data_IF_167073862442
#
_entry.id   IF_167073862442
#
_cell.length_a   1.000
_cell.length_b   1.000
_cell.length_c   1.000
_cell.angle_alpha   90.00
_cell.angle_beta   90.00
_cell.angle_gamma   90.00
#
_symmetry.space_group_name_H-M   'P 1'
#
loop_
_entity.id
_entity.type
_entity.pdbx_description
1 polymer ?
#
# COMPACT_ATOMS: atom_id res chain seq x y z
N UNK A 1 -7.20 -33.26 -59.08
CA UNK A 1 -6.73 -31.55 -57.80
C UNK A 1 -6.72 -32.63 -57.20
N UNK A 2 -5.55 -32.97 -56.01
CA UNK A 2 -5.31 -33.67 -54.70
C UNK A 2 -5.39 -32.31 -53.64
N UNK A 3 -6.10 -32.16 -52.78
CA UNK A 3 -5.82 -31.12 -51.68
C UNK A 3 -4.82 -31.62 -50.55
N UNK A 4 -3.77 -31.40 -50.67
CA UNK A 4 -2.88 -31.23 -49.69
C UNK A 4 -3.59 -30.75 -48.18
N UNK A 5 -3.62 -30.95 -47.07
CA UNK A 5 -4.00 -31.00 -46.01
C UNK A 5 -2.55 -31.38 -45.06
N UNK A 6 -1.90 -30.30 -45.04
CA UNK A 6 -1.46 -30.23 -44.44
C UNK A 6 -1.73 -30.13 -42.41
N UNK A 7 -1.76 -31.15 -41.71
CA UNK A 7 -1.50 -31.12 -40.29
C UNK A 7 -0.83 -31.07 -39.59
N UNK A 8 -0.99 -29.60 -39.08
CA UNK A 8 -0.23 -28.88 -38.17
C UNK A 8 -0.19 -29.53 -37.00
N UNK A 9 0.60 -30.30 -36.62
CA UNK A 9 1.11 -30.78 -35.46
C UNK A 9 1.47 -29.62 -34.56
N UNK A 10 0.40 -29.46 -33.88
CA UNK A 10 1.08 -28.42 -32.80
C UNK A 10 1.59 -29.53 -31.63
N UNK A 11 2.58 -29.74 -31.58
CA UNK A 11 3.35 -29.95 -30.69
C UNK A 11 3.44 -29.92 -29.05
N UNK A 12 2.23 -29.65 -28.28
CA UNK A 12 2.23 -28.54 -27.07
C UNK A 12 3.59 -29.09 -26.56
N UNK A 13 4.01 -28.40 -26.04
CA UNK A 13 5.48 -28.48 -25.35
C UNK A 13 4.46 -28.61 -23.60
N UNK A 14 5.15 -29.52 -22.92
CA UNK A 14 4.25 -29.89 -21.42
C UNK A 14 4.70 -28.61 -20.74
N UNK A 15 4.18 -27.80 -20.49
CA UNK A 15 4.08 -26.77 -19.97
C UNK A 15 4.39 -27.38 -17.97
N UNK A 16 5.96 -27.37 -17.46
CA UNK A 16 5.76 -28.14 -16.71
C UNK A 16 5.07 -27.35 -15.41
N UNK A 17 4.29 -28.05 -14.45
CA UNK A 17 3.45 -26.99 -13.67
C UNK A 17 4.38 -26.40 -12.76
N UNK A 18 4.66 -25.33 -12.90
CA UNK A 18 5.57 -24.47 -11.98
C UNK A 18 4.52 -24.03 -10.97
N UNK A 19 4.90 -25.08 -9.37
CA UNK A 19 3.90 -24.88 -8.22
C UNK A 19 3.83 -22.84 -8.34
N UNK A 20 2.92 -22.23 -8.61
CA UNK A 20 2.29 -21.02 -8.15
C UNK A 20 2.93 -20.23 -6.91
N UNK A 21 2.71 -20.80 -6.17
CA UNK A 21 2.81 -20.97 -4.85
C UNK A 21 4.01 -21.22 -4.02
N UNK A 22 5.16 -21.15 -3.24
CA UNK A 22 6.42 -21.33 -3.22
C UNK A 22 6.46 -20.77 -2.00
N UNK A 23 7.12 -21.07 -0.85
CA UNK A 23 7.57 -20.98 0.48
C UNK A 23 8.27 -19.76 0.69
N UNK A 24 8.97 -19.33 -0.42
CA UNK A 24 10.04 -17.88 -0.55
C UNK A 24 8.80 -17.19 -1.26
N UNK A 25 7.99 -17.29 -1.97
CA UNK A 25 7.16 -16.11 -2.13
C UNK A 25 6.19 -15.69 -0.82
N UNK A 26 5.43 -16.26 -0.12
CA UNK A 26 4.91 -16.57 0.81
C UNK A 26 5.91 -15.38 2.43
N UNK A 27 6.89 -15.85 2.00
CA UNK A 27 8.12 -15.25 3.17
C UNK A 27 8.22 -13.95 2.55
N UNK A 28 8.14 -13.73 1.49
CA UNK A 28 8.55 -12.01 0.84
C UNK A 28 7.02 -11.50 0.94
N UNK A 29 5.97 -12.43 0.55
CA UNK A 29 4.84 -11.94 0.74
C UNK A 29 4.55 -11.27 2.42
N UNK A 30 4.83 -11.84 3.07
CA UNK A 30 5.14 -11.38 4.95
C UNK A 30 5.71 -10.89 5.25
N UNK A 31 6.83 -10.21 4.47
CA UNK A 31 7.89 -9.48 4.71
C UNK A 31 7.12 -8.46 3.80
N UNK A 32 7.17 -8.29 2.72
CA UNK A 32 5.92 -7.33 2.19
C UNK A 32 5.17 -6.32 3.15
N UNK A 33 4.34 -7.45 3.95
CA UNK A 33 3.13 -7.16 4.81
C UNK A 33 3.95 -5.84 5.95
N UNK A 34 4.96 -6.86 6.53
CA UNK A 34 5.24 -6.08 7.52
C UNK A 34 5.59 -4.67 7.82
N UNK A 35 6.36 -4.96 6.29
CA UNK A 35 7.26 -3.39 6.10
C UNK A 35 6.53 -2.43 5.68
N UNK A 36 5.37 -2.60 5.07
CA UNK A 36 4.55 -2.01 4.54
C UNK A 36 3.74 -0.97 5.59
N UNK A 37 4.06 -2.25 6.81
CA UNK A 37 2.68 -1.81 7.67
C UNK A 37 3.81 -0.90 8.52
N UNK A 38 5.09 -0.83 8.62
CA UNK A 38 6.04 -0.12 9.74
C UNK A 38 5.79 1.58 8.71
N UNK A 39 6.25 0.73 7.58
CA UNK A 39 7.24 2.02 6.67
C UNK A 39 6.12 3.35 6.15
N UNK A 40 4.65 2.96 5.34
CA UNK A 40 3.98 3.51 5.52
C UNK A 40 3.93 4.73 6.62
N UNK A 41 3.07 4.12 7.70
CA UNK A 41 2.92 5.05 8.66
C UNK A 41 3.70 6.02 9.08
N UNK A 42 5.07 5.02 9.07
CA UNK A 42 5.74 6.05 9.45
C UNK A 42 6.22 7.28 8.45
N UNK A 43 6.53 7.11 7.39
CA UNK A 43 6.89 7.97 6.45
C UNK A 43 5.34 9.28 6.94
N UNK A 44 4.33 8.61 6.92
CA UNK A 44 3.31 9.63 6.50
C UNK A 44 2.61 10.65 8.05
N UNK A 45 3.16 9.84 9.01
CA UNK A 45 2.63 10.32 10.09
C UNK A 45 4.12 10.86 11.10
N UNK A 46 4.78 10.23 11.19
CA UNK A 46 6.00 11.02 11.55
C UNK A 46 6.75 11.83 10.72
N UNK A 47 7.05 11.51 9.41
CA UNK A 47 8.06 12.22 9.15
C UNK A 47 7.42 13.59 7.82
N UNK A 48 5.76 13.33 7.82
CA UNK A 48 5.51 14.04 7.39
C UNK A 48 5.38 14.25 6.33
N UNK A 49 5.73 13.25 5.29
CA UNK A 49 6.07 13.16 4.26
C UNK A 49 4.96 12.76 2.98
N UNK A 50 5.02 12.23 1.50
CA UNK A 50 4.31 12.03 0.91
C UNK A 50 3.55 11.19 1.25
N UNK A 51 1.88 10.78 1.05
CA UNK A 51 0.97 9.64 1.09
C UNK A 51 1.17 8.78 0.40
N UNK A 52 1.99 8.03 1.04
CA UNK A 52 2.98 6.32 0.32
C UNK A 52 1.64 5.50 0.35
N UNK A 53 0.56 5.31 0.60
CA UNK A 53 -0.61 4.39 0.59
C UNK A 53 -1.93 5.20 0.45
N UNK A 54 -2.19 6.37 -0.37
CA UNK A 54 -3.32 6.94 -0.35
C UNK A 54 -3.96 6.69 -1.42
N UNK A 55 -3.61 6.65 -2.50
CA UNK A 55 -4.19 6.26 -3.79
C UNK A 55 -4.73 4.95 -4.07
N UNK A 56 -5.10 4.77 -5.25
CA UNK A 56 -5.58 3.45 -6.07
C UNK A 56 -4.96 2.64 -6.18
N UNK A 57 -3.71 3.11 -6.70
CA UNK A 57 -2.06 2.47 -6.58
C UNK A 57 -0.41 2.56 -5.68
N UNK A 58 -1.52 1.87 -4.97
CA UNK A 58 -0.08 2.44 -3.57
C UNK A 58 1.46 2.48 -3.89
N UNK A 59 1.46 3.77 -4.26
CA UNK A 59 3.01 3.63 -4.18
C UNK A 59 3.86 2.92 -3.51
N UNK A 60 3.88 3.15 -2.41
CA UNK A 60 4.54 2.20 -1.09
C UNK A 60 4.54 0.53 -1.52
N UNK A 61 3.67 0.42 -2.10
CA UNK A 61 3.56 -1.30 -2.52
C UNK A 61 4.63 -1.52 -3.92
N UNK A 62 4.36 -0.76 -4.56
CA UNK A 62 4.61 -0.92 -6.11
C UNK A 62 6.28 -0.37 -5.80
N UNK A 63 6.97 0.71 -4.79
CA UNK A 63 8.37 0.88 -4.90
C UNK A 63 9.08 -0.24 -3.72
N UNK A 64 8.18 -0.81 -3.36
CA UNK A 64 9.15 -2.21 -2.62
C UNK A 64 9.08 -3.63 -3.44
N UNK A 65 8.33 -4.01 -4.29
CA UNK A 65 8.22 -4.69 -5.19
C UNK A 65 9.27 -4.39 -5.92
N UNK A 66 9.45 -2.99 -6.56
CA UNK A 66 10.65 -2.73 -7.35
C UNK A 66 12.31 -3.05 -6.53
N UNK A 67 12.15 -2.93 -5.29
CA UNK A 67 13.37 -3.01 -4.57
C UNK A 67 13.51 -4.46 -5.03
N UNK A 68 12.39 -5.36 -4.58
CA UNK A 68 12.69 -6.60 -4.87
C UNK A 68 13.10 -7.15 -6.08
N UNK A 69 12.47 -6.46 -7.11
CA UNK A 69 12.82 -6.93 -8.58
C UNK A 69 14.74 -6.69 -8.72
N UNK A 70 14.93 -5.28 -8.35
CA UNK A 70 16.69 -5.01 -8.35
C UNK A 70 17.25 -5.88 -7.27
N UNK A 71 17.04 -6.14 -6.08
CA UNK A 71 17.75 -7.02 -5.02
C UNK A 71 17.89 -8.28 -6.04
N UNK A 72 16.98 -9.12 -6.17
CA UNK A 72 16.66 -10.62 -6.64
C UNK A 72 17.17 -10.49 -7.65
N UNK A 73 16.58 -9.69 -9.09
CA UNK A 73 16.49 -10.56 -9.99
C UNK A 73 17.89 -9.67 -10.98
N UNK A 74 17.87 -8.37 -10.42
CA UNK A 74 19.33 -7.59 -10.85
C UNK A 74 20.69 -7.89 -9.98
N UNK A 75 20.49 -7.71 -8.69
CA UNK A 75 21.89 -7.79 -8.28
C UNK A 75 22.01 -8.98 -7.35
N UNK A 76 21.69 -9.63 -7.20
CA UNK A 76 21.73 -11.28 -6.63
C UNK A 76 21.86 -12.81 -7.46
N UNK A 77 21.07 -12.21 -8.88
CA UNK A 77 20.82 -13.29 -10.22
C UNK A 77 22.06 -13.11 -10.66
N UNK A 78 22.85 -12.13 -10.00
CA UNK A 78 24.56 -11.51 -10.58
C UNK A 78 25.38 -12.74 -10.01
N UNK A 79 25.11 -13.15 -8.88
CA UNK A 79 26.30 -14.00 -7.91
C UNK A 79 25.52 -15.08 -8.37
N UNK A 80 24.14 -15.74 -8.27
CA UNK A 80 23.48 -16.75 -8.51
C UNK A 80 22.41 -17.08 -8.75
N UNK A 81 22.09 -17.52 -10.40
CA UNK A 81 20.72 -17.34 -10.80
C UNK A 81 19.36 -17.51 -10.08
N UNK A 82 19.79 -18.49 -9.67
CA UNK A 82 18.49 -19.38 -8.60
C UNK A 82 18.11 -18.63 -7.90
N UNK A 83 18.84 -17.50 -7.19
CA UNK A 83 17.94 -16.20 -6.31
C UNK A 83 17.12 -15.49 -7.35
N UNK A 84 16.92 -15.23 -8.58
CA UNK A 84 16.21 -14.81 -9.17
C UNK A 84 14.43 -14.61 -9.21
N UNK A 85 13.86 -13.85 -8.52
CA UNK A 85 12.15 -14.46 -8.62
C UNK A 85 11.88 -14.81 -9.74
N UNK A 86 10.79 -15.87 -10.23
CA UNK A 86 9.95 -15.74 -10.91
C UNK A 86 8.87 -14.74 -11.10
N UNK A 87 8.33 -14.80 -12.03
CA UNK A 87 6.95 -14.07 -12.33
C UNK A 87 6.06 -14.18 -11.28
N UNK A 88 5.75 -15.51 -11.03
CA UNK A 88 4.83 -16.35 -10.22
C UNK A 88 5.22 -16.09 -8.68
N UNK A 89 6.58 -15.75 -8.12
CA UNK A 89 7.42 -15.78 -6.93
C UNK A 89 6.69 -14.24 -6.81
N UNK A 90 7.01 -13.41 -7.71
CA UNK A 90 6.71 -12.01 -7.91
C UNK A 90 5.54 -11.23 -7.21
N UNK A 91 4.42 -11.91 -8.01
CA UNK A 91 2.91 -11.25 -7.79
C UNK A 91 2.41 -11.70 -6.37
N UNK A 92 2.96 -12.91 -5.64
CA UNK A 92 2.37 -12.65 -4.31
C UNK A 92 3.07 -12.02 -3.44
N UNK A 93 4.10 -11.25 -3.40
CA UNK A 93 4.79 -10.50 -2.55
C UNK A 93 3.56 -8.90 -3.03
N UNK A 94 4.01 -8.55 -4.37
CA UNK A 94 2.98 -7.73 -4.94
C UNK A 94 1.69 -7.13 -4.59
N UNK A 95 0.97 -8.57 -4.27
CA UNK A 95 -0.35 -8.81 -4.42
C UNK A 95 -0.54 -8.27 -2.94
N UNK A 96 0.32 -8.87 -1.71
CA UNK A 96 -0.07 -9.18 -0.33
C UNK A 96 0.41 -7.64 0.33
N UNK A 97 1.59 -6.98 0.00
CA UNK A 97 2.22 -5.73 -0.21
C UNK A 97 1.34 -4.39 -0.44
N UNK A 98 0.26 -4.63 -1.71
CA UNK A 98 -0.98 -3.66 -2.09
C UNK A 98 -1.93 -3.97 -1.19
N UNK A 99 -2.18 -5.05 -0.58
CA UNK A 99 -3.35 -5.37 0.30
C UNK A 99 -2.86 -4.70 1.70
N UNK A 100 -2.03 -4.82 2.17
CA UNK A 100 -1.71 -4.06 3.31
C UNK A 100 -1.18 -2.35 3.70
N UNK A 101 -1.12 -2.58 2.00
CA UNK A 101 -0.57 -0.86 2.13
C UNK A 101 -1.99 0.39 1.87
N UNK A 102 -3.37 -0.29 1.36
CA UNK A 102 -4.47 0.10 1.45
C UNK A 102 -5.07 -0.24 2.46
N UNK A 103 -4.78 -1.30 4.01
CA UNK A 103 -5.41 -1.12 4.84
C UNK A 103 -4.29 -0.08 6.19
N UNK A 104 -3.34 0.11 5.76
CA UNK A 104 -2.40 0.34 6.98
C UNK A 104 -2.37 2.37 7.52
N UNK A 105 -2.89 3.08 6.45
CA UNK A 105 -3.19 4.63 6.55
C UNK A 105 -4.48 4.86 6.31
N UNK A 106 -4.38 5.54 5.30
CA UNK A 106 -5.98 6.04 4.68
C UNK A 106 -7.30 4.77 4.53
N UNK A 107 -6.90 3.97 3.80
CA UNK A 107 -7.94 2.96 3.62
C UNK A 107 -8.84 2.45 5.03
N UNK A 108 -8.47 2.09 5.93
CA UNK A 108 -8.99 1.68 7.34
C UNK A 108 -8.17 1.80 8.28
N UNK A 109 -6.59 1.70 8.52
CA UNK A 109 -6.54 2.30 9.70
C UNK A 109 -6.12 3.50 10.80
N UNK A 110 -6.23 4.61 9.86
CA UNK A 110 -6.12 6.29 10.58
C UNK A 110 -7.48 6.15 10.55
N UNK A 111 -8.55 6.53 9.47
CA UNK A 111 -10.60 6.51 9.96
C UNK A 111 -10.55 5.46 11.51
N UNK A 112 -10.38 4.29 11.42
CA UNK A 112 -10.66 2.97 12.06
C UNK A 112 -10.19 3.61 13.62
N UNK A 113 -8.53 3.92 14.36
CA UNK A 113 -8.64 4.71 15.31
C UNK A 113 -9.00 5.79 15.52
N UNK A 114 -8.75 6.59 14.63
CA UNK A 114 -9.61 7.92 14.69
C UNK A 114 -11.29 8.21 15.51
N UNK A 115 -12.21 6.41 14.55
CA UNK A 115 -13.81 6.90 15.04
C UNK A 115 -13.66 6.22 16.43
N UNK A 116 -12.48 5.01 16.94
CA UNK A 116 -12.38 4.63 17.88
C UNK A 116 -12.30 5.32 19.18
N UNK A 117 -11.67 6.85 19.03
CA UNK A 117 -11.15 7.51 20.47
C UNK A 117 -11.65 9.05 20.08
N UNK A 118 -12.85 9.49 19.14
CA UNK A 118 -13.59 10.17 18.78
C UNK A 118 -14.51 10.85 20.17
N UNK A 119 -15.29 10.30 20.03
CA UNK A 119 -15.93 10.49 21.05
C UNK A 119 -15.26 11.01 22.89
N UNK A 120 -14.26 10.63 23.14
CA UNK A 120 -13.74 11.56 24.47
C UNK A 120 -12.14 12.37 23.76
N UNK A 121 -11.90 12.63 22.43
CA UNK A 121 -11.15 13.08 22.08
C UNK A 121 -11.52 14.43 21.65
N UNK A 122 -12.81 14.26 20.93
CA UNK A 122 -13.33 15.68 20.42
C UNK A 122 -14.30 16.08 21.40
N UNK A 123 -14.33 15.66 22.42
CA UNK A 123 -15.23 16.21 23.58
C UNK A 123 -14.65 17.48 24.02
N UNK A 124 -15.74 18.90 23.88
CA UNK A 124 -15.42 19.92 24.51
C UNK A 124 -16.58 20.95 25.13
N UNK A 125 -15.96 21.29 26.12
CA UNK A 125 -17.46 21.85 27.02
C UNK A 125 -18.35 22.70 26.23
N UNK A 126 -18.29 23.18 25.63
CA UNK A 126 -19.30 23.27 24.05
C UNK A 126 -20.16 22.76 23.37
N UNK A 127 -19.53 21.55 22.92
CA UNK A 127 -20.44 20.68 22.32
C UNK A 127 -21.03 19.40 23.56
N UNK A 128 -20.78 19.41 24.72
CA UNK A 128 -21.31 18.53 25.46
C UNK A 128 -21.48 17.27 25.44
N UNK A 129 -20.51 16.60 24.85
CA UNK A 129 -20.51 14.88 24.24
C UNK A 129 -20.19 14.16 24.94
N UNK A 130 -19.50 14.62 26.50
CA UNK A 130 -19.38 14.17 28.18
C UNK A 130 -20.59 13.68 28.69
N UNK A 131 -21.60 14.88 28.54
CA UNK A 131 -22.76 14.53 29.12
C UNK A 131 -23.95 13.92 28.13
N UNK A 132 -24.17 14.20 26.97
CA UNK A 132 -25.00 13.41 25.68
C UNK A 132 -24.29 12.17 25.71
N UNK A 133 -23.25 11.61 25.15
CA UNK A 133 -22.89 11.09 25.02
C UNK A 133 -22.38 9.89 25.51
N UNK A 134 -21.28 10.21 26.73
CA UNK A 134 -20.64 9.20 27.50
C UNK A 134 -21.77 8.23 28.36
N UNK A 135 -22.83 8.30 28.85
CA UNK A 135 -23.55 7.81 29.59
C UNK A 135 -23.55 6.51 28.53
N UNK A 136 -24.44 6.53 27.55
CA UNK A 136 -24.61 5.48 26.25
C UNK A 136 -23.43 4.72 25.59
N UNK A 137 -22.11 5.54 25.31
CA UNK A 137 -21.14 4.70 24.97
C UNK A 137 -20.94 3.30 25.28
N UNK A 138 -20.75 2.16 24.97
CA UNK A 138 -20.59 1.19 25.09
C UNK A 138 -18.87 0.50 25.63
N UNK A 139 -18.13 0.16 26.52
CA UNK A 139 -16.76 0.51 26.46
C UNK A 139 -15.89 -0.61 25.80
N UNK A 140 -16.93 -1.75 24.80
CA UNK A 140 -16.56 -2.70 23.74
C UNK A 140 -16.25 -2.05 22.71
N UNK A 141 -16.81 -0.65 22.54
CA UNK A 141 -16.91 -0.57 21.38
C UNK A 141 -16.12 1.04 21.05
N UNK A 142 -15.89 1.98 22.15
CA UNK A 142 -14.89 3.03 21.88
C UNK A 142 -13.42 2.49 23.05
N UNK A 143 -12.68 3.58 22.87
CA UNK A 143 -11.33 3.61 23.86
C UNK A 143 -11.69 4.94 24.60
N UNK A 144 -11.35 4.27 25.81
CA UNK A 144 -11.38 5.65 26.74
C UNK A 144 -9.91 5.93 27.13
N UNK A 145 -9.92 7.34 27.65
CA UNK A 145 -8.55 7.69 28.35
C UNK A 145 -7.74 7.14 29.51
N UNK A 146 -8.50 5.78 29.68
CA UNK A 146 -7.80 5.33 31.21
C UNK A 146 -6.52 4.60 30.50
N UNK A 147 -5.50 5.16 32.17
CA UNK A 147 -4.18 4.91 31.69
C UNK A 147 -3.41 5.84 30.39
N UNK A 148 -3.63 6.87 30.60
CA UNK A 148 -3.78 8.14 29.48
C UNK A 148 -3.66 7.76 27.93
N UNK A 149 -4.55 6.47 27.92
CA UNK A 149 -4.46 5.57 26.45
C UNK A 149 -4.49 6.27 24.89
N UNK A 150 -5.05 7.55 25.41
CA UNK A 150 -5.84 8.35 24.40
C UNK A 150 -4.63 9.50 24.31
N UNK A 151 -4.32 10.30 25.40
CA UNK A 151 -3.33 11.63 25.39
C UNK A 151 -2.12 11.04 25.12
N UNK A 152 -1.29 9.74 25.52
CA UNK A 152 -0.40 9.28 24.43
C UNK A 152 -0.03 8.92 23.02
N UNK A 153 -1.44 8.46 22.86
CA UNK A 153 -1.55 8.56 21.49
C UNK A 153 -1.02 9.60 20.56
N UNK A 154 -2.02 11.13 20.74
CA UNK A 154 -2.47 12.06 20.08
C UNK A 154 -0.63 12.98 20.73
N UNK A 155 -0.28 13.30 22.02
CA UNK A 155 1.05 13.84 22.49
C UNK A 155 2.14 13.13 22.05
N UNK A 156 1.97 11.94 21.99
CA UNK A 156 3.03 10.97 22.75
C UNK A 156 3.55 10.46 23.70
N UNK A 157 4.17 8.98 23.62
CA UNK A 157 4.46 8.32 25.10
C UNK A 157 5.77 8.78 25.67
N UNK A 158 5.62 9.31 27.10
CA UNK A 158 6.65 9.26 27.57
C UNK A 158 7.70 8.30 27.77
N UNK A 159 9.06 8.14 27.44
CA UNK A 159 9.90 7.18 27.65
C UNK A 159 10.03 6.17 28.60
N UNK A 160 9.82 5.34 29.05
CA UNK A 160 9.70 4.29 29.79
C UNK A 160 8.29 3.81 29.92
N UNK A 161 7.77 4.35 29.33
CA UNK A 161 6.08 3.75 30.00
C UNK A 161 5.87 2.46 28.14
N UNK A 162 4.71 1.75 28.73
CA UNK A 162 4.12 0.85 27.87
C UNK A 162 2.67 1.07 27.53
N UNK A 163 1.91 0.63 26.65
CA UNK A 163 1.35 0.87 25.77
C UNK A 163 0.23 -0.26 26.34
N UNK A 164 -1.00 1.14 26.93
CA UNK A 164 -2.18 0.26 28.16
C UNK A 164 -3.08 -0.37 27.12
N UNK A 165 -2.77 -1.91 26.53
CA UNK A 165 -3.47 -3.08 26.15
C UNK A 165 -4.51 -2.96 26.66
N UNK A 166 -4.60 -2.60 27.82
CA UNK A 166 -6.09 -3.68 28.24
C UNK A 166 -6.86 -2.55 28.17
N UNK A 167 -6.99 -1.21 27.46
CA UNK A 167 -7.82 -0.50 27.13
C UNK A 167 -8.14 -0.59 25.75
N UNK A 168 -7.15 -0.88 24.94
CA UNK A 168 -7.26 -1.31 23.47
C UNK A 168 -7.65 -2.36 23.29
N UNK A 169 -7.39 -3.80 24.17
CA UNK A 169 -7.83 -4.53 23.23
C UNK A 169 -9.53 -5.15 23.10
N UNK A 170 -10.28 -4.85 24.13
CA UNK A 170 -11.56 -5.31 23.61
C UNK A 170 -12.24 -4.33 22.95
N UNK A 171 -11.69 -3.29 22.44
CA UNK A 171 -12.63 -2.70 21.17
C UNK A 171 -12.15 -3.38 20.47
N UNK A 172 -10.83 -3.02 20.25
CA UNK A 172 -9.96 -3.72 18.48
C UNK A 172 -10.52 -5.13 18.27
N UNK A 173 -10.89 -6.48 19.61
CA UNK A 173 -11.19 -7.56 19.53
C UNK A 173 -12.83 -7.36 18.67
N UNK A 174 -13.59 -6.84 19.36
CA UNK A 174 -14.94 -6.99 18.73
C UNK A 174 -15.21 -6.23 17.59
N UNK A 175 -14.58 -5.22 16.91
CA UNK A 175 -13.96 -4.30 15.65
C UNK A 175 -13.95 -5.94 14.89
N UNK A 176 -12.57 -5.57 15.06
CA UNK A 176 -11.70 -6.68 14.30
C UNK A 176 -12.32 -7.93 13.88
N UNK A 177 -13.35 -8.59 14.41
CA UNK A 177 -14.14 -9.67 14.47
C UNK A 177 -15.11 -8.93 13.55
N UNK A 178 -15.52 -8.34 13.50
CA UNK A 178 -16.85 -7.27 12.97
C UNK A 178 -16.21 -6.93 10.96
N UNK A 179 -14.92 -6.53 11.20
CA UNK A 179 -14.30 -6.29 9.86
C UNK A 179 -13.61 -6.99 9.06
N UNK A 180 -13.57 -8.35 9.89
CA UNK A 180 -12.69 -9.48 9.01
C UNK A 180 -13.80 -10.50 8.18
N UNK A 181 -14.63 -10.78 8.94
CA UNK A 181 -15.96 -11.17 7.87
C UNK A 181 -16.24 -10.13 6.54
N UNK A 182 -16.20 -9.15 7.09
CA UNK A 182 -16.72 -7.75 5.89
C UNK A 182 -15.90 -8.28 4.59
N UNK A 183 -14.55 -7.67 5.00
CA UNK A 183 -13.55 -8.11 4.26
C UNK A 183 -13.66 -9.20 3.55
N UNK A 184 -13.54 -10.45 4.05
CA UNK A 184 -13.49 -11.91 3.86
C UNK A 184 -15.07 -11.86 2.55
N UNK A 185 -15.88 -11.61 3.12
CA UNK A 185 -17.40 -11.71 2.09
C UNK A 185 -16.53 -10.36 0.72
N UNK A 186 -16.63 -9.44 0.86
CA UNK A 186 -15.90 -8.62 0.01
C UNK A 186 -14.82 -9.45 -1.22
N UNK A 187 -14.24 -10.06 -0.66
CA UNK A 187 -13.08 -11.31 -1.40
C UNK A 187 -13.83 -12.73 -2.01
N UNK A 188 -14.87 -12.83 -1.08
CA UNK A 188 -15.52 -13.98 -1.89
C UNK A 188 -16.56 -13.46 -3.11
N UNK A 189 -17.15 -12.18 -3.06
CA UNK A 189 -18.00 -11.13 -4.27
C UNK A 189 -16.81 -11.19 -5.31
N UNK A 190 -15.77 -10.63 -5.18
CA UNK A 190 -14.67 -10.40 -6.12
C UNK A 190 -14.60 -12.04 -6.51
N UNK A 191 -14.13 -12.73 -6.06
CA UNK A 191 -14.17 -14.19 -6.61
C UNK A 191 -15.07 -14.46 -7.36
N UNK A 192 -16.15 -14.57 -7.36
CA UNK A 192 -17.45 -15.11 -8.32
C UNK A 192 -17.74 -14.04 -9.41
N UNK A 193 -17.47 -12.86 -9.31
CA UNK A 193 -17.81 -11.92 -10.04
C UNK A 193 -16.84 -11.54 -11.13
N UNK A 194 -14.99 -12.31 -10.82
CA UNK A 194 -14.32 -12.25 -11.81
C UNK A 194 -14.28 -13.15 -13.19
N UNK A 195 -15.37 -14.25 -13.11
CA UNK A 195 -14.94 -14.75 -14.02
C UNK A 195 -16.32 -14.30 -14.87
N UNK A 196 -16.98 -13.29 -14.54
CA UNK A 196 -17.74 -12.64 -14.89
C UNK A 196 -16.87 -11.55 -16.00
N UNK A 197 -16.58 -10.65 -15.12
CA UNK A 197 -16.06 -9.45 -15.46
C UNK A 197 -14.86 -9.51 -16.33
N UNK A 198 -13.59 -11.18 -16.33
CA UNK A 198 -12.64 -11.32 -17.25
C UNK A 198 -12.87 -11.86 -18.71
N UNK A 199 -14.13 -12.65 -18.44
CA UNK A 199 -14.03 -13.28 -19.53
C UNK A 199 -15.26 -13.23 -20.14
N UNK A 200 -16.68 -12.65 -19.21
CA UNK A 200 -17.85 -12.38 -20.04
C UNK A 200 -17.50 -10.90 -20.35
N UNK A 201 -17.42 -9.86 -19.96
CA UNK A 201 -16.90 -8.73 -20.23
C UNK A 201 -16.03 -8.29 -21.41
N UNK A 202 -14.84 -8.85 -20.61
CA UNK A 202 -13.72 -8.68 -21.24
C UNK A 202 -13.19 -6.60 -20.12
N UNK A 203 -13.30 -6.80 -18.92
CA UNK A 203 -12.68 -5.60 -18.62
C UNK A 203 -11.52 -4.96 -18.49
N UNK A 204 -11.60 -4.19 -19.34
CA UNK A 204 -9.78 -3.61 -19.00
C UNK A 204 -9.60 -3.20 -17.61
N UNK A 205 -8.54 -3.31 -17.17
CA UNK A 205 -8.01 -2.86 -15.56
C UNK A 205 -6.61 -2.36 -15.86
N UNK A 206 -7.10 -0.71 -16.12
CA UNK A 206 -5.65 -0.25 -16.60
C UNK A 206 -4.30 0.02 -15.29
N UNK A 207 -5.05 0.02 -14.23
CA UNK A 207 -4.44 -0.15 -12.63
C UNK A 207 -3.32 -1.15 -13.03
N UNK A 208 -3.89 -2.64 -13.03
CA UNK A 208 -3.21 -3.72 -13.06
C UNK A 208 -1.93 -3.79 -14.51
N UNK A 209 -2.36 -2.76 -15.75
CA UNK A 209 -1.14 -2.50 -16.61
C UNK A 209 0.63 -2.38 -15.90
N UNK A 210 0.78 -1.78 -14.83
CA UNK A 210 1.66 -1.54 -13.88
C UNK A 210 2.47 -2.41 -13.43
N UNK A 211 1.53 -3.30 -12.38
CA UNK A 211 1.78 -4.66 -12.20
C UNK A 211 2.35 -5.44 -13.00
N UNK A 212 1.34 -5.60 -13.79
CA UNK A 212 1.89 -6.55 -15.15
C UNK A 212 3.12 -5.99 -15.75
N UNK A 213 3.63 -5.13 -16.11
CA UNK A 213 5.02 -4.40 -16.52
C UNK A 213 5.67 -5.01 -16.08
N UNK A 214 5.81 -5.12 -14.70
CA UNK A 214 6.96 -5.85 -13.61
C UNK A 214 7.08 -7.48 -14.28
N UNK A 215 6.24 -7.75 -14.72
CA UNK A 215 6.53 -9.52 -14.58
C UNK A 215 6.63 -9.51 -16.37
N UNK A 216 6.83 -8.58 -17.23
CA UNK A 216 6.91 -9.04 -18.63
C UNK A 216 8.53 -9.40 -18.45
N UNK A 217 8.88 -10.19 -19.60
CA UNK A 217 10.22 -10.37 -19.91
C UNK A 217 11.17 -11.25 -18.68
N UNK A 218 10.35 -11.30 -17.60
CA UNK A 218 10.87 -12.28 -16.29
C UNK A 218 10.46 -13.90 -16.45
N UNK A 219 9.83 -14.19 -17.52
CA UNK A 219 9.91 -15.99 -17.85
C UNK A 219 11.17 -16.29 -19.05
N UNK A 220 11.98 -14.93 -19.54
CA UNK A 220 13.08 -14.86 -20.49
C UNK A 220 14.48 -15.64 -19.68
N UNK A 221 15.19 -16.25 -20.17
CA UNK A 221 16.33 -16.66 -18.96
C UNK A 221 17.39 -16.08 -18.25
N UNK A 222 16.99 -14.59 -18.33
CA UNK A 222 17.51 -13.71 -17.39
C UNK A 222 16.99 -12.98 -16.77
N UNK A 223 15.34 -13.46 -16.64
CA UNK A 223 14.53 -12.99 -15.72
C UNK A 223 14.70 -11.54 -15.13
N UNK A 224 14.58 -10.90 -15.99
CA UNK A 224 15.28 -9.09 -16.32
C UNK A 224 13.40 -8.31 -16.17
N UNK A 225 12.77 -7.82 -15.89
CA UNK A 225 11.56 -7.27 -16.47
C UNK A 225 11.92 -6.47 -17.83
N UNK A 226 11.39 -6.41 -18.86
CA UNK A 226 11.81 -6.06 -20.42
C UNK A 226 11.87 -4.27 -20.30
N UNK A 227 10.97 -4.23 -19.24
CA UNK A 227 10.72 -2.33 -19.06
C UNK A 227 12.07 -2.05 -18.60
N UNK A 228 13.07 -3.04 -17.43
CA UNK A 228 14.22 -2.13 -17.48
C UNK A 228 15.56 -2.44 -18.88
N UNK A 229 15.52 -2.68 -19.50
CA UNK A 229 15.70 -2.39 -20.45
C UNK A 229 15.07 -1.45 -21.78
N UNK A 230 14.57 -1.16 -21.28
CA UNK A 230 14.15 0.39 -22.18
C UNK A 230 14.42 1.77 -22.17
N UNK A 231 14.73 2.14 -23.40
CA UNK A 231 15.64 3.81 -23.09
C UNK A 231 14.67 4.23 -22.59
N UNK A 232 13.51 4.04 -23.08
CA UNK A 232 12.00 5.21 -22.55
C UNK A 232 11.75 5.35 -21.16
N UNK A 233 12.10 4.03 -20.45
CA UNK A 233 12.00 4.08 -18.96
C UNK A 233 12.71 5.21 -18.07
N UNK A 234 14.02 4.77 -18.86
CA UNK A 234 15.32 5.45 -18.34
C UNK A 234 15.15 7.09 -18.38
N UNK A 235 14.76 7.29 -19.71
CA UNK A 235 14.65 8.52 -19.88
C UNK A 235 13.41 9.36 -18.87
N UNK A 236 12.20 8.89 -19.34
CA UNK A 236 11.33 9.07 -18.23
C UNK A 236 11.30 9.10 -16.53
N UNK A 237 12.41 7.97 -15.96
CA UNK A 237 12.58 7.94 -14.68
C UNK A 237 13.69 9.22 -14.31
N UNK A 238 14.67 9.03 -15.31
CA UNK A 238 15.81 10.48 -15.01
C UNK A 238 15.29 11.83 -14.95
N UNK A 239 13.80 12.47 -15.70
CA UNK A 239 13.68 13.83 -15.12
C UNK A 239 13.30 13.70 -13.58
N UNK A 240 12.07 12.74 -13.35
CA UNK A 240 12.17 12.89 -11.68
C UNK A 240 12.79 13.10 -11.00
N UNK A 241 13.88 12.01 -11.40
CA UNK A 241 15.04 11.46 -10.33
C UNK A 241 16.11 12.78 -10.26
N UNK A 242 16.25 13.60 -11.50
CA UNK A 242 16.98 14.42 -11.47
C UNK A 242 16.68 15.86 -10.77
N UNK A 243 15.03 16.06 -10.80
CA UNK A 243 14.47 17.24 -10.18
C UNK A 243 14.49 17.05 -8.18
N UNK A 244 14.68 15.74 -7.97
CA UNK A 244 14.38 15.06 -6.56
C UNK A 244 15.96 15.80 -5.88
N UNK A 245 17.01 14.87 -7.13
CA UNK A 245 18.77 15.04 -6.66
C UNK A 245 18.69 16.32 -6.43
N UNK A 246 18.46 17.19 -7.27
CA UNK A 246 18.44 18.77 -7.18
C UNK A 246 17.56 19.11 -5.67
N UNK A 247 16.78 18.68 -5.69
CA UNK A 247 16.00 19.38 -3.84
C UNK A 247 16.70 19.46 -2.51
N UNK A 248 17.41 17.64 -2.87
CA UNK A 248 17.72 16.73 -1.89
C UNK A 248 18.92 17.88 -1.78
N UNK A 249 19.79 18.74 -2.60
CA UNK A 249 21.05 19.08 -2.57
C UNK A 249 20.94 20.71 -1.83
N UNK A 250 19.48 21.15 -2.44
CA UNK A 250 18.64 22.19 -1.87
C UNK A 250 18.47 22.24 -0.51
N UNK A 251 18.18 21.19 -0.43
CA UNK A 251 17.95 20.53 1.65
C UNK A 251 18.74 21.13 2.34
N UNK A 252 20.37 20.65 2.04
CA UNK A 252 21.88 20.44 2.80
C UNK A 252 22.32 21.77 2.10
N UNK A 253 21.81 22.83 1.52
CA UNK A 253 22.85 23.80 1.17
C UNK A 253 21.87 24.39 0.81
N UNK A 254 21.66 26.01 1.64
CA UNK A 254 20.09 26.62 1.68
C UNK A 254 20.39 28.06 0.90
N UNK A 255 21.83 27.91 -0.15
CA UNK A 255 21.75 28.88 -1.53
C UNK A 255 21.46 27.91 -2.43
N UNK A 256 20.94 27.09 -2.97
CA UNK A 256 20.25 26.30 -3.64
C UNK A 256 18.89 26.50 -3.77
N UNK A 257 17.86 27.18 -4.61
CA UNK A 257 16.37 27.34 -4.25
C UNK A 257 15.67 25.60 -4.36
N UNK A 258 15.13 25.54 -3.77
CA UNK A 258 14.10 24.25 -4.10
C UNK A 258 13.22 24.21 -5.24
N UNK A 259 13.10 23.08 -6.07
CA UNK A 259 12.19 23.51 -7.65
C UNK A 259 10.74 22.61 -6.36
N UNK A 260 9.69 23.69 -6.86
CA UNK A 260 8.75 22.82 -6.27
C UNK A 260 7.83 21.92 -7.32
N UNK A 261 7.65 21.08 -6.12
CA UNK A 261 6.43 19.95 -6.25
C UNK A 261 5.34 20.10 -7.24
N UNK A 262 4.83 21.09 -6.13
CA UNK A 262 3.53 21.66 -6.32
C UNK A 262 3.21 22.91 -6.66
N UNK A 263 2.71 23.61 -7.68
CA UNK A 263 2.53 25.18 -7.20
C UNK A 263 2.01 25.28 -5.65
N UNK A 264 2.49 25.74 -5.15
CA UNK A 264 1.97 26.74 -4.11
C UNK A 264 0.75 27.27 -4.01
N UNK A 265 -0.38 26.47 -4.27
CA UNK A 265 -1.88 27.36 -3.95
C UNK A 265 -1.66 28.21 -3.13
N UNK A 266 -1.68 29.43 -3.71
CA UNK A 266 -1.94 30.47 -2.78
C UNK A 266 -2.57 30.12 -2.19
N UNK A 267 -2.49 30.04 -0.09
CA UNK A 267 -3.61 30.04 0.48
C UNK A 267 -4.82 31.23 0.15
N UNK A 268 -6.24 29.88 0.01
CA UNK A 268 -7.32 30.28 -0.10
C UNK A 268 -7.37 31.51 1.63
N UNK A 269 -6.74 32.47 1.30
CA UNK A 269 -7.38 33.46 1.96
C UNK A 269 -9.08 33.91 2.03
N UNK A 270 -9.89 33.08 2.51
CA UNK A 270 -11.48 33.35 2.95
C UNK A 270 -11.27 34.98 3.12
N UNK A 271 -11.46 35.43 2.06
CA UNK A 271 -11.69 36.82 2.64
C UNK A 271 -12.39 37.00 3.44
N UNK A 272 -12.68 38.58 4.48
CA UNK A 272 -13.22 38.66 5.44
C UNK A 272 -14.37 39.42 4.84
N UNK A 273 -15.17 38.49 4.28
CA UNK A 273 -16.88 38.74 3.40
C UNK A 273 -17.64 37.48 4.10
N UNK A 274 -17.33 36.38 4.84
CA UNK A 274 -17.97 35.75 5.24
C UNK A 274 -18.82 36.49 7.54
N UNK A 275 -20.12 36.86 6.78
CA UNK A 275 -20.65 36.88 8.39
C UNK A 275 -20.73 35.81 9.15
N UNK A 276 -20.20 35.59 10.46
CA UNK A 276 -20.06 34.69 11.44
C UNK A 276 -21.49 34.21 11.41
N UNK A 277 -21.75 32.86 11.28
CA UNK A 277 -22.89 32.06 12.02
C UNK A 277 -23.40 31.92 12.98
#
# INVERSE_FOLDING_TARGET
>A
MASVQQSVSTSAVPVKATRIITPRSILLGLASVVLISLIVPYFQYTMASSQLGADHLHIGALFLAFAYLVIFNVVLARWKKDWALTPYEFVIPLAMGMAASGLTTNGMGAPFISTLMAPYLLATPENQWAEYFYPYLKPWATVTNQGNALTWLVDGMPPGASIPWSVWGIPLFWWLTFIVPLIFMGLCLVVILRRQWVEHEKLVFPMMQIPLAFTRGMESPSRIPAFLSEKRFWIGFSIPFCVMMYNIVGFFTPVVPQFPYFGSAPPIVFGEGFPPL
#
